data_IF_886055668745
#
_entry.id   IF_886055668745
#
_cell.length_a   1.000
_cell.length_b   1.000
_cell.length_c   1.000
_cell.angle_alpha   90.00
_cell.angle_beta   90.00
_cell.angle_gamma   90.00
#
_symmetry.space_group_name_H-M   'P 1'
#
loop_
_entity.id
_entity.type
_entity.pdbx_description
1 polymer ?
#
# COMPACT_ATOMS: atom_id res chain seq x y z
N UNK A 1 13.43 -4.97 -10.79
CA UNK A 1 12.25 -4.97 -9.74
C UNK A 1 12.57 -6.29 -8.89
N UNK A 2 12.94 -6.13 -7.83
CA UNK A 2 13.14 -7.69 -7.08
C UNK A 2 12.40 -7.37 -6.12
N UNK A 3 12.04 -8.82 -5.64
CA UNK A 3 10.93 -9.08 -4.41
C UNK A 3 11.43 -7.82 -2.93
N UNK A 4 12.83 -8.20 -2.70
CA UNK A 4 13.11 -7.07 -2.33
C UNK A 4 12.57 -5.41 -2.61
N UNK A 5 12.67 -4.95 -3.35
CA UNK A 5 12.57 -3.55 -4.36
C UNK A 5 10.71 -3.50 -3.88
N UNK A 6 10.38 -4.27 -4.02
CA UNK A 6 8.73 -4.16 -4.30
C UNK A 6 8.14 -4.77 -2.67
N UNK A 7 8.95 -4.98 -1.85
CA UNK A 7 8.54 -4.49 -0.08
C UNK A 7 8.66 -4.03 0.23
N UNK A 8 10.17 -3.39 -0.28
CA UNK A 8 10.08 -1.67 0.39
C UNK A 8 9.60 -0.62 -0.51
N UNK A 9 9.30 -0.92 -1.83
CA UNK A 9 7.75 0.17 -1.98
C UNK A 9 6.75 0.42 -1.31
N UNK A 10 6.25 -1.28 -0.73
CA UNK A 10 4.85 -1.48 -0.19
C UNK A 10 5.30 -0.76 1.40
N UNK A 11 6.47 -0.79 2.04
CA UNK A 11 6.65 -0.08 3.54
C UNK A 11 6.39 0.94 3.34
N UNK A 12 7.38 1.79 2.34
CA UNK A 12 6.99 3.35 1.87
C UNK A 12 5.93 3.77 1.90
N UNK A 13 5.29 3.11 1.18
CA UNK A 13 3.83 3.90 1.10
C UNK A 13 3.03 3.65 2.01
N UNK A 14 3.00 2.87 2.96
CA UNK A 14 2.26 2.33 4.34
C UNK A 14 2.96 3.40 5.24
N UNK A 15 4.43 3.89 5.45
CA UNK A 15 4.82 4.60 6.31
C UNK A 15 4.10 5.87 6.20
N UNK A 16 4.61 6.60 4.39
CA UNK A 16 3.80 7.96 4.14
C UNK A 16 2.29 7.71 4.54
N UNK A 17 1.72 7.01 4.31
CA UNK A 17 -0.05 7.21 4.79
C UNK A 17 0.08 7.82 6.56
N UNK A 18 1.18 7.23 7.54
CA UNK A 18 0.96 7.08 8.55
C UNK A 18 1.60 8.61 8.68
N UNK A 19 2.41 9.19 7.50
CA UNK A 19 3.29 10.64 8.04
C UNK A 19 4.52 10.24 8.81
N UNK A 20 4.90 8.64 9.03
CA UNK A 20 6.33 8.22 9.81
C UNK A 20 7.13 7.60 9.01
N UNK A 21 7.44 8.61 8.26
CA UNK A 21 8.76 7.79 6.86
C UNK A 21 10.18 7.56 7.83
N UNK A 22 10.14 8.91 8.56
CA UNK A 22 11.66 9.08 8.91
C UNK A 22 11.43 8.81 10.78
N UNK A 23 10.57 8.18 11.34
CA UNK A 23 10.34 7.51 13.09
C UNK A 23 10.58 5.99 12.90
N UNK A 24 12.07 6.18 13.77
CA UNK A 24 12.21 4.60 13.99
C UNK A 24 11.29 3.68 14.42
N UNK A 25 11.00 2.52 14.15
CA UNK A 25 9.87 1.69 14.50
C UNK A 25 10.51 0.30 15.03
N UNK A 26 9.54 -0.65 15.62
CA UNK A 26 9.86 -1.52 15.88
C UNK A 26 9.96 -2.61 14.75
N UNK A 27 10.94 -3.65 14.24
CA UNK A 27 10.77 -4.46 13.44
C UNK A 27 9.85 -5.88 13.71
N UNK A 28 9.04 -5.60 14.15
CA UNK A 28 7.43 -6.24 14.34
C UNK A 28 6.44 -5.66 13.42
N UNK A 29 6.73 -4.43 13.55
CA UNK A 29 5.88 -3.81 12.66
C UNK A 29 5.46 -3.57 11.02
N UNK A 30 6.79 -3.96 10.71
CA UNK A 30 6.85 -4.95 8.86
C UNK A 30 6.38 -5.79 9.11
N UNK A 31 6.24 -6.74 9.91
CA UNK A 31 5.31 -8.10 8.99
C UNK A 31 4.20 -8.27 9.70
N UNK A 32 3.55 -7.26 11.06
CA UNK A 32 2.40 -7.64 11.67
C UNK A 32 1.12 -6.90 11.07
N UNK A 33 2.02 -5.35 10.85
CA UNK A 33 1.06 -4.54 10.02
C UNK A 33 1.15 -3.59 8.98
N UNK A 34 2.33 -3.58 8.50
CA UNK A 34 3.08 -2.21 7.47
C UNK A 34 3.31 -3.86 6.53
N UNK A 35 3.28 -4.55 6.07
CA UNK A 35 3.35 -5.19 4.89
C UNK A 35 2.85 -6.42 5.52
N UNK A 36 1.86 -7.39 6.25
CA UNK A 36 1.60 -8.57 6.64
C UNK A 36 1.71 -9.53 5.26
N UNK A 37 2.40 -10.39 4.88
CA UNK A 37 2.12 -11.36 3.50
C UNK A 37 0.86 -12.06 3.30
N UNK A 38 -0.65 -12.07 4.04
CA UNK A 38 -1.61 -12.66 3.33
C UNK A 38 -2.12 -11.87 2.56
N UNK A 39 -2.04 -9.95 3.20
CA UNK A 39 -2.59 -8.94 2.19
C UNK A 39 -1.77 -8.23 1.06
N UNK A 40 -0.41 -8.91 1.17
CA UNK A 40 0.53 -8.32 0.34
C UNK A 40 0.64 -8.98 -0.86
N UNK A 41 0.33 -10.55 -0.82
CA UNK A 41 0.94 -11.53 -1.81
C UNK A 41 0.84 -10.96 -3.02
N UNK A 42 -0.16 -10.91 -3.73
CA UNK A 42 -0.49 -10.72 -4.88
C UNK A 42 0.52 -9.07 -5.58
N UNK A 43 0.76 -8.22 -4.25
CA UNK A 43 1.37 -6.95 -4.86
C UNK A 43 3.46 -7.36 -4.84
N UNK A 44 3.67 -8.38 -3.69
CA UNK A 44 4.69 -8.93 -3.49
C UNK A 44 5.52 -9.76 -4.70
N UNK A 45 4.62 -10.19 -4.93
CA UNK A 45 4.81 -11.17 -6.30
C UNK A 45 5.80 -12.26 -5.74
N UNK A 46 5.21 -12.69 -4.63
CA UNK A 46 6.61 -14.32 -3.85
C UNK A 46 6.03 -15.07 -4.17
N UNK A 47 6.67 -16.37 -4.57
CA UNK A 47 5.54 -17.45 -5.14
C UNK A 47 5.10 -18.67 -3.66
N UNK A 48 5.97 -18.41 -2.26
CA UNK A 48 6.00 -18.70 -0.77
C UNK A 48 6.33 -17.94 -0.02
N UNK A 49 6.02 -18.73 1.43
CA UNK A 49 5.96 -17.13 2.38
C UNK A 49 6.83 -17.30 3.05
N UNK A 50 7.94 -18.81 2.51
CA UNK A 50 9.39 -18.67 2.62
C UNK A 50 10.15 -17.66 1.90
N UNK A 51 10.00 -17.40 0.54
CA UNK A 51 10.13 -16.23 0.06
C UNK A 51 9.80 -14.99 0.68
N UNK A 52 9.04 -14.56 1.40
CA UNK A 52 8.98 -13.21 1.79
C UNK A 52 9.65 -13.48 3.23
N UNK A 53 9.87 -14.76 3.91
CA UNK A 53 10.26 -13.98 5.65
C UNK A 53 11.99 -13.96 5.03
N UNK A 54 12.62 -14.82 4.07
CA UNK A 54 13.51 -13.93 3.22
C UNK A 54 13.79 -12.80 2.93
N UNK A 55 12.48 -12.29 2.00
CA UNK A 55 12.79 -10.90 1.60
C UNK A 55 13.33 -10.27 2.74
N UNK A 56 12.04 -9.94 4.00
CA UNK A 56 12.64 -9.50 5.46
C UNK A 56 13.77 -9.74 5.20
N UNK A 57 13.82 -10.90 5.94
CA UNK A 57 15.44 -11.12 6.64
C UNK A 57 16.59 -10.24 5.61
N UNK A 58 16.46 -10.32 4.55
CA UNK A 58 17.00 -9.30 3.62
C UNK A 58 17.41 -8.10 3.77
N UNK A 59 15.99 -7.55 3.98
CA UNK A 59 15.74 -6.07 4.21
C UNK A 59 16.06 -5.14 5.77
N UNK A 60 15.82 -6.05 6.47
CA UNK A 60 16.35 -5.99 8.09
C UNK A 60 18.03 -6.38 8.04
N UNK A 61 19.00 -7.18 7.26
CA UNK A 61 19.70 -6.97 7.26
C UNK A 61 20.69 -5.71 6.59
N UNK A 62 19.87 -4.78 5.89
CA UNK A 62 20.34 -3.55 5.39
C UNK A 62 20.76 -3.65 3.92
N UNK A 63 20.22 -5.01 3.35
CA UNK A 63 20.11 -5.08 2.27
C UNK A 63 19.82 -4.09 0.77
N UNK A 64 21.06 -3.38 0.41
CA UNK A 64 21.10 -2.45 -0.65
C UNK A 64 20.98 -1.16 -0.04
N UNK A 65 21.28 -1.00 1.48
CA UNK A 65 20.87 0.61 1.94
C UNK A 65 19.74 1.33 2.23
N UNK A 66 18.45 0.17 2.03
CA UNK A 66 17.03 0.65 2.13
C UNK A 66 16.88 0.88 3.64
N UNK A 67 17.18 0.41 4.88
CA UNK A 67 16.88 0.17 6.18
C UNK A 67 17.98 0.07 6.79
N UNK A 68 17.95 0.80 8.35
CA UNK A 68 19.27 0.30 9.27
C UNK A 68 18.24 0.02 10.22
N UNK A 69 19.30 -1.02 10.85
CA UNK A 69 18.75 -1.46 12.11
C UNK A 69 19.45 -1.49 13.25
N UNK A 70 18.60 -1.22 14.25
CA UNK A 70 19.42 -0.75 16.00
C UNK A 70 18.74 -1.75 16.89
N UNK A 71 19.59 -2.92 17.46
CA UNK A 71 21.39 -2.19 17.57
C UNK A 71 22.09 -3.18 15.97
N UNK A 72 23.17 -2.55 16.10
CA UNK A 72 23.89 -2.81 14.78
C UNK A 72 24.30 -4.69 14.73
N UNK A 73 24.56 -5.08 16.34
CA UNK A 73 24.96 -6.29 16.77
C UNK A 73 24.01 -7.68 15.97
N UNK A 74 22.82 -6.73 16.02
CA UNK A 74 21.22 -7.54 15.37
C UNK A 74 21.31 -7.96 13.98
N UNK A 75 21.92 -6.96 13.61
CA UNK A 75 21.75 -6.57 11.94
C UNK A 75 23.09 -7.40 11.59
N UNK A 76 24.14 -7.65 11.96
CA UNK A 76 25.36 -8.33 11.40
C UNK A 76 25.03 -9.82 11.95
N UNK A 77 24.61 -10.15 12.76
CA UNK A 77 23.81 -11.40 13.17
C UNK A 77 23.05 -12.11 11.89
N UNK A 78 21.97 -11.42 11.59
CA UNK A 78 20.78 -11.24 10.69
C UNK A 78 22.26 -11.48 9.11
N UNK A 79 23.06 -10.44 8.82
CA UNK A 79 23.91 -10.71 7.62
C UNK A 79 24.53 -12.08 8.14
N UNK A 80 25.13 -12.64 8.85
CA UNK A 80 25.95 -13.63 9.51
C UNK A 80 24.73 -14.43 8.94
N UNK A 81 23.46 -14.88 9.14
CA UNK A 81 22.70 -15.48 9.51
C UNK A 81 22.22 -16.10 7.19
N UNK A 82 22.10 -14.91 6.45
CA UNK A 82 21.85 -15.11 4.99
C UNK A 82 23.46 -15.26 4.68
N UNK A 83 24.52 -15.37 5.01
CA UNK A 83 25.53 -15.87 4.92
C UNK A 83 25.41 -17.35 5.10
N UNK A 84 24.65 -18.09 5.26
CA UNK A 84 24.67 -19.43 5.97
C UNK A 84 24.22 -20.62 4.48
N UNK A 85 24.57 -21.90 4.40
CA UNK A 85 24.41 -22.37 3.29
C UNK A 85 22.91 -22.64 3.27
N UNK A 86 22.23 -22.85 4.40
CA UNK A 86 20.64 -23.01 5.05
C UNK A 86 20.56 -21.82 5.98
N UNK A 87 19.96 -20.86 5.37
CA UNK A 87 19.78 -19.79 6.16
C UNK A 87 18.09 -19.74 6.72
N UNK A 88 18.21 -19.61 8.11
CA UNK A 88 16.54 -19.73 8.58
C UNK A 88 15.93 -18.16 8.02
N UNK A 89 14.89 -18.23 7.20
CA UNK A 89 14.35 -17.36 7.13
C UNK A 89 13.18 -16.67 7.78
N UNK A 90 13.15 -17.31 8.76
CA UNK A 90 12.12 -16.77 9.94
C UNK A 90 13.14 -15.90 11.30
N UNK A 91 14.58 -16.13 10.73
CA UNK A 91 15.52 -15.48 12.63
C UNK A 91 15.18 -14.19 12.54
N UNK A 92 14.41 -13.06 11.61
CA UNK A 92 14.60 -11.95 12.35
C UNK A 92 13.21 -11.75 13.32
N UNK A 93 12.16 -12.75 13.31
CA UNK A 93 11.43 -13.01 14.93
C UNK A 93 11.81 -13.18 15.78
N UNK A 94 13.33 -13.64 16.29
CA UNK A 94 14.09 -13.89 17.63
C UNK A 94 14.38 -11.93 18.12
N UNK A 95 14.27 -11.02 17.41
CA UNK A 95 14.74 -9.54 17.71
C UNK A 95 13.10 -8.38 17.16
N UNK A 96 12.04 -8.84 17.83
CA UNK A 96 10.39 -8.01 17.33
C UNK A 96 10.91 -6.61 17.74
N UNK A 97 11.53 -6.81 19.24
CA UNK A 97 11.92 -5.07 19.40
C UNK A 97 13.19 -4.24 18.45
N UNK A 98 14.03 -4.81 17.57
CA UNK A 98 14.91 -4.10 17.22
C UNK A 98 14.33 -2.77 16.39
N UNK A 99 15.16 -1.97 16.16
CA UNK A 99 14.31 -0.59 16.09
C UNK A 99 15.21 -0.12 14.48
N UNK A 100 14.06 -0.23 13.51
CA UNK A 100 14.34 0.19 12.16
C UNK A 100 13.83 1.36 11.77
N UNK A 101 15.15 2.04 10.88
CA UNK A 101 15.14 3.18 10.36
C UNK A 101 15.20 2.85 9.10
N UNK A 102 14.22 3.55 8.24
CA UNK A 102 14.05 3.80 7.26
C UNK A 102 15.23 4.88 6.20
N UNK A 103 15.65 4.71 4.94
CA UNK A 103 16.73 5.80 4.55
C UNK A 103 16.15 6.72 3.71
N UNK A 104 15.52 7.86 4.22
CA UNK A 104 14.94 9.04 3.66
C UNK A 104 15.19 9.06 1.80
N UNK A 105 16.34 8.99 1.72
CA UNK A 105 16.56 9.13 -0.02
C UNK A 105 16.37 7.91 -0.79
N UNK A 106 16.09 7.00 -0.07
CA UNK A 106 16.42 5.67 -0.40
C UNK A 106 14.45 5.58 -1.09
N UNK A 107 13.30 6.02 -0.17
CA UNK A 107 11.75 6.27 0.54
C UNK A 107 11.87 7.08 -0.78
N UNK A 108 11.89 8.13 -1.02
CA UNK A 108 11.91 9.51 -1.91
C UNK A 108 12.41 8.69 -3.07
N UNK A 109 13.08 8.05 -3.49
CA UNK A 109 13.13 7.21 -4.96
C UNK A 109 11.87 5.95 -5.42
N UNK A 110 11.61 5.61 -4.03
CA UNK A 110 10.75 4.90 -4.28
C UNK A 110 9.50 5.74 -4.08
N UNK A 111 8.77 5.81 -3.78
CA UNK A 111 7.64 7.03 -4.10
C UNK A 111 7.55 7.84 -5.67
N UNK A 112 9.03 8.52 -5.89
CA UNK A 112 9.07 8.92 -7.36
C UNK A 112 9.22 7.80 -8.31
N UNK A 113 9.50 6.42 -8.45
CA UNK A 113 9.66 5.61 -9.72
C UNK A 113 8.24 4.94 -9.83
N UNK A 114 7.12 5.36 -8.57
CA UNK A 114 5.87 4.93 -9.20
C UNK A 114 5.58 5.86 -9.66
N UNK A 115 5.59 7.25 -9.46
CA UNK A 115 5.16 8.79 -10.02
C UNK A 115 5.66 8.29 -11.29
N UNK A 116 7.03 7.92 -12.07
CA UNK A 116 7.42 8.01 -13.06
C UNK A 116 7.07 7.26 -13.94
N UNK A 117 5.96 6.34 -13.86
CA UNK A 117 5.34 5.63 -14.53
C UNK A 117 3.62 6.04 -14.29
N UNK A 118 3.60 6.99 -13.78
CA UNK A 118 2.13 7.60 -13.35
C UNK A 118 1.93 8.42 -14.77
N UNK A 119 1.30 8.46 -15.66
CA UNK A 119 1.13 9.71 -16.30
C UNK A 119 1.04 10.94 -15.67
N UNK A 120 1.58 12.07 -16.58
CA UNK A 120 1.79 13.45 -15.42
C UNK A 120 0.55 14.11 -15.50
N UNK A 121 -0.08 13.91 -14.44
CA UNK A 121 -1.31 14.27 -14.04
C UNK A 121 -0.90 16.03 -14.10
N UNK A 122 -1.94 16.66 -14.97
CA UNK A 122 -2.36 17.85 -15.87
C UNK A 122 -1.88 19.17 -15.02
N UNK A 123 -1.49 18.68 -13.32
CA UNK A 123 -1.38 19.73 -12.62
C UNK A 123 0.19 20.89 -13.10
N UNK A 124 0.88 20.64 -13.62
CA UNK A 124 2.79 20.66 -13.80
C UNK A 124 2.65 21.60 -15.37
N UNK A 125 1.36 21.84 -15.44
CA UNK A 125 1.46 22.84 -16.74
C UNK A 125 1.00 24.64 -17.01
N UNK A 126 0.60 24.96 -15.56
CA UNK A 126 0.64 25.99 -15.45
C UNK A 126 1.84 27.14 -14.63
N UNK A 127 3.45 26.69 -15.02
CA UNK A 127 4.18 27.34 -14.88
C UNK A 127 5.49 27.87 -15.80
N UNK A 128 4.88 27.43 -17.15
CA UNK A 128 5.21 27.85 -18.05
C UNK A 128 4.81 29.36 -18.93
N UNK A 129 5.44 30.80 -17.97
CA UNK A 129 4.51 32.00 -18.61
C UNK A 129 5.90 32.18 -19.61
N UNK A 130 5.39 32.12 -20.72
CA UNK A 130 5.57 33.19 -21.76
C UNK A 130 6.71 33.96 -21.89
N UNK A 131 7.66 33.82 -22.69
CA UNK A 131 8.68 34.38 -23.52
C UNK A 131 8.74 34.23 -25.07
N UNK A 132 8.08 34.89 -25.43
CA UNK A 132 8.05 35.51 -27.00
C UNK A 132 6.74 35.73 -28.02
N UNK A 133 6.88 36.71 -28.18
CA UNK A 133 5.56 37.48 -29.36
C UNK A 133 5.88 37.21 -30.50
N UNK A 134 5.31 36.70 -31.06
CA UNK A 134 5.22 36.68 -32.61
C UNK A 134 3.87 36.18 -33.53
N UNK A 135 3.01 36.63 -34.62
CA UNK A 135 1.93 36.52 -34.59
C UNK A 135 1.62 35.12 -35.74
N UNK A 136 0.43 34.39 -35.69
CA UNK A 136 -0.31 33.30 -36.07
C UNK A 136 -0.13 32.53 -37.60
N UNK A 137 -0.49 32.00 -38.11
CA UNK A 137 -1.16 31.27 -39.53
C UNK A 137 -1.87 29.89 -39.17
N UNK A 138 -3.26 30.24 -39.70
CA UNK A 138 -4.49 29.41 -39.90
C UNK A 138 -4.51 28.23 -40.39
N UNK A 139 -4.86 27.01 -39.84
CA UNK A 139 -4.97 25.49 -40.17
C UNK A 139 -6.12 25.42 -41.69
N UNK A 140 -5.40 24.29 -42.13
CA UNK A 140 -6.98 22.82 -41.93
C UNK A 140 -6.43 21.77 -41.77
N UNK A 141 -7.14 21.02 -40.77
CA UNK A 141 -6.98 19.42 -41.05
C UNK A 141 -7.10 18.74 -39.90
N UNK A 142 -8.30 18.82 -39.37
CA UNK A 142 -9.01 18.27 -38.06
C UNK A 142 -8.86 16.59 -38.53
N UNK A 143 -8.15 15.92 -37.82
CA UNK A 143 -8.65 14.29 -37.74
C UNK A 143 -9.63 14.85 -36.34
N UNK A 144 -10.90 13.88 -36.38
CA UNK A 144 -12.03 13.90 -35.67
C UNK A 144 -10.95 13.26 -34.02
N UNK A 145 -10.56 13.98 -33.42
CA UNK A 145 -10.41 13.20 -31.92
C UNK A 145 -11.23 12.27 -31.35
N UNK A 146 -11.15 11.12 -31.14
CA UNK A 146 -11.79 10.27 -30.52
C UNK A 146 -11.76 10.83 -29.10
N UNK A 147 -12.96 11.46 -28.62
CA UNK A 147 -12.98 11.91 -26.97
C UNK A 147 -13.10 10.49 -26.47
N UNK A 148 -12.12 10.08 -25.94
CA UNK A 148 -12.22 9.16 -24.70
C UNK A 148 -12.87 10.37 -23.44
N UNK A 149 -13.70 9.91 -22.84
CA UNK A 149 -14.18 11.08 -21.90
C UNK A 149 -13.20 10.99 -20.82
N UNK A 150 -12.99 12.78 -20.26
CA UNK A 150 -12.60 12.71 -19.47
C UNK A 150 -13.09 11.89 -18.33
N UNK A 151 -12.01 11.29 -17.37
CA UNK A 151 -12.43 11.08 -16.17
C UNK A 151 -13.29 11.82 -15.22
N UNK A 152 -14.29 11.43 -15.36
CA UNK A 152 -15.37 11.77 -14.41
C UNK A 152 -14.71 12.10 -12.79
N UNK A 153 -14.71 13.76 -13.05
CA UNK A 153 -15.20 14.32 -11.04
C UNK A 153 -15.29 13.67 -10.13
N UNK A 154 -15.27 14.00 -8.76
CA UNK A 154 -15.04 13.28 -7.82
C UNK A 154 -15.79 12.10 -7.47
N UNK A 155 -15.38 11.40 -6.98
CA UNK A 155 -15.95 9.98 -6.21
C UNK A 155 -17.89 9.82 -6.70
N UNK A 156 -17.75 9.48 -8.19
CA UNK A 156 -19.04 9.07 -8.68
C UNK A 156 -19.69 8.46 -7.17
N UNK A 157 -21.31 8.85 -6.52
CA UNK A 157 -21.89 8.32 -5.93
C UNK A 157 -22.48 6.97 -5.54
N UNK A 158 -21.60 6.24 -7.08
CA UNK A 158 -22.59 4.66 -7.15
C UNK A 158 -21.26 4.24 -7.01
N UNK A 159 -20.12 4.46 -6.23
CA UNK A 159 -19.09 3.38 -6.27
C UNK A 159 -19.04 2.98 -4.53
N UNK A 160 -18.58 1.83 -4.50
CA UNK A 160 -17.96 1.27 -3.07
C UNK A 160 -17.17 2.31 -2.47
N UNK A 161 -16.76 2.59 -1.17
CA UNK A 161 -15.82 3.03 -0.69
C UNK A 161 -14.49 2.34 0.11
N UNK A 162 -15.17 1.19 0.33
CA UNK A 162 -14.60 0.10 0.51
C UNK A 162 -13.65 -0.79 -0.35
N UNK A 163 -14.93 -1.21 -1.59
CA UNK A 163 -14.50 -2.39 -2.71
C UNK A 163 -14.39 -1.74 -4.06
N UNK A 164 -14.63 -0.49 -3.87
CA UNK A 164 -14.82 0.55 -5.51
C UNK A 164 -15.39 -0.58 -6.58
N UNK A 165 -16.16 -1.29 -5.74
CA UNK A 165 -17.17 -1.95 -6.81
C UNK A 165 -18.54 -1.06 -7.17
N UNK A 166 -18.82 -1.55 -8.26
CA UNK A 166 -20.09 -0.53 -8.71
C UNK A 166 -21.56 -0.57 -8.36
N UNK A 167 -22.11 0.38 -7.45
CA UNK A 167 -23.02 0.41 -7.01
C UNK A 167 -24.45 0.77 -8.02
N UNK A 168 -25.34 -0.40 -7.86
CA UNK A 168 -26.30 0.31 -8.87
C UNK A 168 -27.44 1.00 -8.78
N UNK A 169 -27.91 2.14 -9.68
CA UNK A 169 -27.83 3.36 -9.11
C UNK A 169 -29.42 4.04 -8.77
N UNK A 170 -30.00 2.48 -9.29
CA UNK A 170 -31.68 2.67 -9.16
C UNK A 170 -32.14 1.67 -7.95
N UNK A 171 -31.51 1.53 -6.96
CA UNK A 171 -31.32 1.11 -5.31
C UNK A 171 -30.81 1.62 -4.44
N UNK A 172 -31.23 1.97 -3.43
CA UNK A 172 -30.88 2.19 -1.57
C UNK A 172 -30.10 1.17 -1.21
N UNK A 173 -28.90 0.36 -2.07
CA UNK A 173 -28.57 -0.59 -1.27
C UNK A 173 -27.47 -0.15 -0.06
N UNK A 174 -27.93 -0.56 1.35
CA UNK A 174 -27.57 -0.44 2.19
C UNK A 174 -26.31 -1.25 2.73
N UNK A 175 -26.92 -2.17 1.58
CA UNK A 175 -25.27 -3.21 2.19
C UNK A 175 -24.49 -3.29 0.24
N UNK A 176 -23.22 -3.37 0.49
CA UNK A 176 -22.45 -3.51 -1.14
C UNK A 176 -22.80 -5.18 -1.50
N UNK A 177 -23.03 -4.92 -2.45
CA UNK A 177 -23.45 -6.40 -3.35
C UNK A 177 -21.92 -7.64 -3.59
N UNK A 178 -20.82 -6.66 -3.81
CA UNK A 178 -19.54 -7.01 -3.94
C UNK A 178 -18.65 -7.41 -3.14
N UNK A 179 -18.97 -7.05 -1.77
CA UNK A 179 -18.30 -6.83 -0.38
C UNK A 179 -18.54 -7.46 0.75
N UNK A 180 -19.83 -7.18 0.58
CA UNK A 180 -20.99 -7.48 2.06
C UNK A 180 -21.23 -6.41 2.86
N UNK A 181 -19.79 -4.83 2.66
CA UNK A 181 -19.91 -3.93 3.71
C UNK A 181 -21.21 -2.76 3.60
N UNK A 182 -21.52 -2.23 4.44
CA UNK A 182 -22.44 -0.97 4.85
C UNK A 182 -22.09 0.08 4.09
N UNK A 183 -22.98 0.91 3.51
CA UNK A 183 -23.03 2.05 2.76
C UNK A 183 -22.83 3.43 3.71
N UNK A 184 -23.12 3.08 5.50
CA UNK A 184 -23.20 4.34 6.10
C UNK A 184 -23.92 3.65 7.21
N UNK A 185 -23.20 3.64 8.54
CA UNK A 185 -23.17 3.46 9.85
C UNK A 185 -22.20 2.82 10.40
N UNK A 186 -22.27 2.58 11.68
CA UNK A 186 -21.87 1.95 12.19
C UNK A 186 -22.03 0.10 12.02
N UNK A 187 -21.24 -0.78 11.62
CA UNK A 187 -21.58 -1.95 11.80
C UNK A 187 -22.02 -2.36 13.23
N UNK A 188 -23.03 -2.78 13.16
CA UNK A 188 -23.99 -3.69 14.17
C UNK A 188 -24.21 -5.38 14.56
N UNK A 189 -24.04 -5.28 15.49
CA UNK A 189 -23.53 -6.91 15.14
C UNK A 189 -25.69 -7.49 15.26
N UNK A 190 -25.82 -8.44 13.95
CA UNK A 190 -27.23 -8.84 13.94
C UNK A 190 -27.73 -9.57 14.98
N UNK A 191 -27.06 -10.58 16.14
CA UNK A 191 -27.53 -11.26 17.29
C UNK A 191 -27.82 -10.02 18.68
N UNK A 192 -27.28 -9.34 18.94
CA UNK A 192 -27.11 -8.46 19.98
C UNK A 192 -27.23 -6.74 19.88
N UNK A 193 -26.73 -6.39 18.63
CA UNK A 193 -27.01 -4.73 18.08
C UNK A 193 -25.61 -4.55 18.47
N UNK A 194 -24.76 -4.70 19.43
CA UNK A 194 -23.57 -4.12 19.55
C UNK A 194 -22.44 -3.65 18.50
N UNK A 195 -21.57 -2.21 18.57
CA UNK A 195 -20.85 -2.36 17.13
C UNK A 195 -20.29 -3.03 17.52
N UNK A 196 -20.00 -3.76 15.84
CA UNK A 196 -18.70 -4.65 15.49
C UNK A 196 -17.87 -3.43 14.05
N UNK A 197 -16.44 -4.37 14.41
CA UNK A 197 -15.72 -3.67 13.41
C UNK A 197 -15.30 -3.98 11.61
N UNK A 198 -14.97 -3.78 11.23
CA UNK A 198 -15.03 -4.12 9.52
C UNK A 198 -14.07 -5.26 9.53
N UNK A 199 -14.24 -6.65 8.96
CA UNK A 199 -13.21 -7.79 9.36
C UNK A 199 -13.29 -8.48 10.37
N UNK A 200 -14.43 -7.90 11.78
CA UNK A 200 -14.44 -9.47 12.48
C UNK A 200 -15.76 -10.31 12.21
N UNK A 201 -14.98 -11.34 12.22
CA UNK A 201 -15.76 -12.66 12.12
C UNK A 201 -16.66 -13.37 13.13
N UNK A 202 -16.46 -12.66 14.23
CA UNK A 202 -16.91 -12.59 15.88
C UNK A 202 -17.23 -11.59 15.80
N UNK A 203 -18.59 -11.25 16.35
CA UNK A 203 -18.99 -10.04 18.04
C UNK A 203 -18.31 -10.23 19.02
N UNK A 204 -17.34 -9.48 19.77
CA UNK A 204 -16.95 -9.86 21.07
C UNK A 204 -18.00 -9.65 22.20
N UNK A 205 -18.93 -8.75 21.93
CA UNK A 205 -20.17 -8.90 23.01
C UNK A 205 -21.09 -9.65 23.00
N UNK A 206 -21.40 -10.71 22.19
CA UNK A 206 -22.00 -12.10 21.85
C UNK A 206 -21.76 -13.47 21.56
N UNK A 207 -20.36 -13.15 20.80
CA UNK A 207 -19.58 -14.43 20.33
C UNK A 207 -20.17 -15.15 19.23
N UNK A 208 -21.55 -14.16 18.78
CA UNK A 208 -21.98 -14.94 17.61
C UNK A 208 -20.96 -14.83 15.91
N UNK A 209 -21.19 -15.15 15.11
CA UNK A 209 -20.42 -14.64 13.64
C UNK A 209 -21.28 -13.68 13.11
N UNK A 210 -20.58 -12.75 12.92
CA UNK A 210 -21.05 -11.34 12.36
C UNK A 210 -21.43 -11.29 10.63
N UNK A 211 -21.48 -12.02 10.00
CA UNK A 211 -21.79 -12.82 8.65
C UNK A 211 -20.94 -11.96 7.71
N UNK A 212 -19.53 -11.23 8.13
CA UNK A 212 -19.26 -10.74 7.00
C UNK A 212 -18.01 -11.12 6.33
N UNK A 213 -17.86 -12.55 5.79
CA UNK A 213 -17.45 -13.46 4.87
C UNK A 213 -16.48 -12.42 3.35
#
# INVERSE_FOLDING_TARGET
>A
MDELDRLFGLLVVALARETRVAVPFPAAEVYERLVPYRSNRSRLNVATHQDYEMAVLRLLAGERGYVQLEPESVRDAMQREIATINPDAAYFRSFPDAQVMVNGRAAERALKADRVYAPPSDADEEDLLDTTGENPIPAPGSPVRFRVGRPPDPLSENQCEYCGGVLPLNRDARFCPHCGQPREGDLKCPACGSAVDVGWAYCLSCGKPTGFE
#
